data_IF_525656256101
#
_entry.id   IF_525656256101
#
_cell.length_a   1.000
_cell.length_b   1.000
_cell.length_c   1.000
_cell.angle_alpha   90.00
_cell.angle_beta   90.00
_cell.angle_gamma   90.00
#
_symmetry.space_group_name_H-M   'P 1'
#
loop_
_entity.id
_entity.type
_entity.pdbx_description
1 polymer ?
#
# COMPACT_ATOMS: atom_id res chain seq x y z
N UNK A 1 -8.34 -27.34 12.59
CA UNK A 1 -8.63 -26.44 12.38
C UNK A 1 -9.80 -26.10 13.40
N UNK A 2 -9.94 -25.60 14.30
CA UNK A 2 -11.14 -25.17 14.64
C UNK A 2 -12.01 -24.21 14.13
N UNK A 3 -13.37 -24.05 13.87
CA UNK A 3 -13.63 -22.65 13.47
C UNK A 3 -13.52 -21.95 14.62
N UNK A 4 -13.16 -20.89 14.78
CA UNK A 4 -14.46 -20.20 15.83
C UNK A 4 -15.64 -19.57 15.50
N UNK A 5 -16.21 -19.80 16.38
CA UNK A 5 -17.69 -18.99 16.17
C UNK A 5 -17.40 -17.78 16.85
N UNK A 6 -17.92 -16.65 15.58
CA UNK A 6 -17.71 -15.18 15.80
C UNK A 6 -19.05 -14.81 16.21
N UNK A 7 -19.33 -14.00 17.47
CA UNK A 7 -20.13 -13.17 17.82
C UNK A 7 -21.06 -12.23 16.46
N UNK A 8 -22.84 -12.20 17.08
CA UNK A 8 -23.70 -11.04 16.44
C UNK A 8 -22.28 -10.03 15.89
N UNK A 9 -22.00 -9.08 16.82
CA UNK A 9 -20.89 -8.35 16.73
C UNK A 9 -20.11 -8.07 15.89
N UNK A 10 -19.40 -9.22 16.38
CA UNK A 10 -17.74 -9.44 15.47
C UNK A 10 -18.41 -9.33 13.76
N UNK A 11 -19.49 -10.60 13.51
CA UNK A 11 -20.12 -10.32 12.08
C UNK A 11 -20.50 -9.11 11.61
N UNK A 12 -21.53 -8.71 12.40
CA UNK A 12 -21.80 -7.41 11.86
C UNK A 12 -20.72 -6.41 11.39
N UNK A 13 -19.63 -6.06 12.29
CA UNK A 13 -18.22 -5.19 12.34
C UNK A 13 -17.15 -5.65 11.02
N UNK A 14 -17.14 -6.84 10.54
CA UNK A 14 -16.67 -7.47 9.13
C UNK A 14 -17.63 -7.27 7.99
N UNK A 15 -18.68 -7.35 8.22
CA UNK A 15 -19.71 -7.10 6.86
C UNK A 15 -19.23 -5.87 6.50
N UNK A 16 -19.75 -4.86 7.44
CA UNK A 16 -19.48 -3.24 7.69
C UNK A 16 -17.67 -3.18 7.48
N UNK A 17 -16.80 -3.67 7.00
CA UNK A 17 -15.68 -3.14 6.94
C UNK A 17 -15.45 -3.74 5.53
N UNK A 18 -15.92 -4.87 5.20
CA UNK A 18 -16.35 -4.99 3.90
C UNK A 18 -17.01 -4.04 2.84
N UNK A 19 -17.81 -3.74 3.50
CA UNK A 19 -18.49 -2.74 2.32
C UNK A 19 -18.19 -1.40 2.39
N UNK A 20 -17.74 -0.67 3.30
CA UNK A 20 -16.08 0.14 3.41
C UNK A 20 -15.76 0.35 2.46
N UNK A 21 -14.76 -0.96 2.58
CA UNK A 21 -13.51 -0.73 1.65
C UNK A 21 -14.15 -1.28 0.21
N UNK A 22 -15.27 -1.54 -0.08
CA UNK A 22 -15.74 -1.86 -1.65
C UNK A 22 -16.22 -0.28 -2.21
N UNK A 23 -16.83 0.24 -1.41
CA UNK A 23 -17.37 1.99 -1.17
C UNK A 23 -15.86 2.77 -1.35
N UNK A 24 -15.18 2.95 -0.69
CA UNK A 24 -13.73 3.26 -0.71
C UNK A 24 -13.14 3.41 -2.77
N UNK A 25 -13.06 2.06 -2.93
CA UNK A 25 -13.06 1.81 -3.93
C UNK A 25 -13.80 2.18 -5.08
N UNK A 26 -15.03 2.02 -4.71
CA UNK A 26 -15.93 2.83 -5.80
C UNK A 26 -15.81 4.39 -5.71
N UNK A 27 -15.87 4.93 -5.08
CA UNK A 27 -15.03 6.66 -4.54
C UNK A 27 -13.88 6.97 -5.51
N UNK A 28 -13.12 6.13 -5.90
CA UNK A 28 -11.89 6.65 -6.65
C UNK A 28 -12.02 6.12 -8.45
N UNK A 29 -12.47 6.59 -9.20
CA UNK A 29 -12.64 6.52 -10.00
C UNK A 29 -11.22 6.26 -11.22
N UNK A 30 -11.34 6.02 -12.18
CA UNK A 30 -9.73 5.85 -12.73
C UNK A 30 -8.68 6.70 -13.21
N UNK A 31 -9.68 8.02 -13.28
CA UNK A 31 -8.81 9.44 -14.04
C UNK A 31 -8.59 10.35 -12.60
N UNK A 32 -9.36 10.00 -11.20
CA UNK A 32 -8.97 10.51 -10.36
C UNK A 32 -7.61 9.54 -9.54
N UNK A 33 -7.68 8.32 -9.88
CA UNK A 33 -6.61 7.65 -9.09
C UNK A 33 -5.35 7.96 -9.59
N UNK A 34 -5.47 7.88 -11.11
CA UNK A 34 -3.93 8.66 -12.07
C UNK A 34 -3.64 9.49 -12.03
N UNK A 35 -4.68 10.82 -11.56
CA UNK A 35 -4.17 12.19 -10.51
C UNK A 35 -3.21 12.23 -9.59
N UNK A 36 -3.87 11.24 -8.88
CA UNK A 36 -3.26 10.75 -7.02
C UNK A 36 -1.83 9.67 -7.56
N UNK A 37 -2.25 9.46 -8.41
CA UNK A 37 -1.19 7.96 -8.48
C UNK A 37 0.22 9.27 -9.08
N UNK A 38 0.41 10.53 -10.16
CA UNK A 38 1.39 11.08 -10.25
C UNK A 38 1.92 11.84 -8.95
N UNK A 39 0.95 12.06 -8.14
CA UNK A 39 1.39 12.85 -7.22
C UNK A 39 1.96 12.37 -6.05
N UNK A 40 1.58 10.74 -5.75
CA UNK A 40 1.63 10.03 -4.66
C UNK A 40 2.18 8.78 -5.04
N UNK A 41 3.73 8.79 -4.87
CA UNK A 41 4.31 7.42 -5.58
C UNK A 41 4.69 6.25 -4.61
N UNK A 42 4.84 4.95 -4.64
CA UNK A 42 5.31 4.09 -3.75
C UNK A 42 6.43 4.32 -3.29
N UNK A 43 7.20 4.38 -1.95
CA UNK A 43 8.79 4.40 -1.98
C UNK A 43 8.66 2.78 -1.16
N UNK A 44 9.85 2.77 -1.09
CA UNK A 44 10.48 1.21 0.06
C UNK A 44 11.73 1.44 0.79
N UNK A 45 11.84 0.57 1.74
CA UNK A 45 13.12 0.43 2.24
C UNK A 45 13.95 -0.96 1.93
N UNK A 46 15.56 -1.11 1.66
CA UNK A 46 15.87 -2.46 1.54
C UNK A 46 15.91 -3.15 3.23
N UNK A 47 16.07 -4.27 3.09
CA UNK A 47 16.13 -4.87 4.04
C UNK A 47 18.28 -4.74 4.79
N UNK A 48 18.55 -5.76 5.68
CA UNK A 48 19.82 -5.84 6.18
C UNK A 48 20.56 -6.31 4.80
N UNK A 49 20.12 -7.56 3.83
CA UNK A 49 20.76 -7.72 2.81
C UNK A 49 21.03 -7.23 1.52
N UNK A 50 20.36 -5.54 1.39
CA UNK A 50 20.21 -4.70 0.27
C UNK A 50 19.12 -4.50 -0.43
N UNK A 51 17.95 -5.99 -0.05
CA UNK A 51 16.94 -6.49 -0.82
C UNK A 51 15.61 -5.14 -0.45
N UNK A 52 15.34 -4.82 -1.56
CA UNK A 52 14.02 -4.00 -1.62
C UNK A 52 12.99 -4.85 -0.57
N UNK A 53 12.43 -4.69 0.58
CA UNK A 53 11.09 -5.34 1.37
C UNK A 53 10.49 -4.61 1.85
N UNK A 54 8.99 -5.34 1.65
CA UNK A 54 7.75 -5.48 2.55
C UNK A 54 7.73 -6.14 4.06
N UNK A 55 8.49 -6.74 4.52
CA UNK A 55 8.45 -7.31 5.56
C UNK A 55 9.50 -6.67 6.93
N UNK A 56 9.29 -6.88 7.88
CA UNK A 56 9.35 -5.72 9.21
C UNK A 56 9.17 -4.22 9.16
N UNK A 57 9.42 -3.66 9.94
CA UNK A 57 9.58 -2.27 10.34
C UNK A 57 10.48 -1.58 9.05
N UNK A 58 10.03 0.13 8.34
CA UNK A 58 10.96 0.27 7.24
C UNK A 58 12.12 1.17 7.84
N UNK A 59 13.14 0.84 7.21
CA UNK A 59 14.22 1.25 7.67
C UNK A 59 14.25 3.28 7.32
N UNK A 60 14.81 4.32 8.11
CA UNK A 60 15.04 5.48 7.29
C UNK A 60 14.98 5.88 6.34
N UNK A 61 16.21 5.24 5.32
CA UNK A 61 16.44 5.23 4.24
C UNK A 61 15.53 4.86 3.16
N UNK A 62 15.25 5.59 2.12
CA UNK A 62 13.81 4.78 1.25
C UNK A 62 14.60 5.18 -0.03
N UNK A 63 13.40 4.63 -1.14
CA UNK A 63 13.80 4.57 -2.78
C UNK A 63 12.93 4.27 -3.34
N UNK A 64 12.56 5.61 -4.19
CA UNK A 64 11.35 5.69 -5.10
C UNK A 64 11.31 4.51 -6.15
N UNK A 65 10.56 4.38 -6.20
CA UNK A 65 9.88 3.09 -7.04
C UNK A 65 9.08 3.43 -8.29
N UNK A 66 8.86 2.76 -9.31
CA UNK A 66 8.00 3.18 -10.74
C UNK A 66 6.40 3.56 -10.18
N UNK A 67 5.90 2.19 -9.36
CA UNK A 67 4.39 2.02 -10.22
C UNK A 67 3.76 2.21 -10.71
N UNK A 68 4.36 2.26 -12.11
CA UNK A 68 3.84 2.40 -13.37
C UNK A 68 2.81 2.21 -13.29
N UNK A 69 2.52 1.02 -13.02
CA UNK A 69 0.72 0.55 -13.75
C UNK A 69 -0.19 0.45 -12.33
N UNK A 70 -0.97 0.98 -11.96
CA UNK A 70 -1.56 1.09 -10.80
C UNK A 70 -2.33 0.34 -10.05
N UNK A 71 -3.41 -0.07 -11.18
CA UNK A 71 -4.64 -1.05 -11.12
C UNK A 71 -3.68 -2.95 -10.48
N UNK A 72 -3.16 -3.28 -11.74
CA UNK A 72 -3.13 -4.35 -11.91
C UNK A 72 -1.80 -5.13 -11.69
N UNK A 73 -0.76 -4.38 -10.92
CA UNK A 73 0.76 -4.88 -11.29
C UNK A 73 1.02 -4.49 -9.77
N UNK A 74 1.23 -5.60 -9.00
CA UNK A 74 2.40 -5.37 -7.35
C UNK A 74 3.56 -4.38 -7.76
N UNK A 75 3.74 -3.26 -6.94
CA UNK A 75 4.82 -2.08 -7.07
C UNK A 75 5.46 -2.96 -5.80
N UNK A 76 5.32 -4.14 -5.60
CA UNK A 76 6.51 -4.62 -4.26
C UNK A 76 7.04 -5.94 -4.99
N UNK A 77 6.90 -6.32 -6.25
CA UNK A 77 7.28 -7.17 -6.53
C UNK A 77 8.69 -6.81 -7.96
N UNK A 78 9.60 -6.86 -7.19
CA UNK A 78 10.94 -6.01 -6.92
C UNK A 78 11.69 -6.86 -8.04
N UNK A 79 11.35 -7.74 -8.69
CA UNK A 79 12.25 -8.11 -10.14
C UNK A 79 11.77 -7.23 -11.00
N UNK A 80 10.96 -6.99 -11.33
CA UNK A 80 10.75 -5.55 -11.98
C UNK A 80 10.04 -3.73 -11.83
N UNK A 81 10.51 -3.74 -11.25
CA UNK A 81 11.03 -2.15 -10.09
C UNK A 81 12.63 -1.71 -10.10
N UNK A 82 12.57 -0.63 -11.29
CA UNK A 82 13.68 0.20 -11.23
C UNK A 82 13.88 0.94 -10.15
N UNK A 83 14.79 1.29 -9.21
CA UNK A 83 15.12 2.15 -8.48
C UNK A 83 15.08 3.54 -8.90
N UNK A 84 14.58 3.99 -8.70
CA UNK A 84 14.65 5.46 -9.76
C UNK A 84 15.53 6.71 -9.23
N UNK A 85 15.07 6.67 -7.99
CA UNK A 85 15.70 7.55 -6.99
C UNK A 85 15.78 7.49 -5.11
N UNK A 86 17.24 7.65 -4.58
CA UNK A 86 17.34 7.35 -3.34
C UNK A 86 16.94 8.90 -2.69
N UNK A 87 16.33 8.50 -1.29
CA UNK A 87 15.67 9.43 -0.64
C UNK A 87 15.61 9.43 1.11
N UNK A 88 16.17 10.68 1.62
CA UNK A 88 15.84 10.85 3.09
C UNK A 88 15.40 11.80 3.90
N UNK A 89 14.88 12.67 2.34
CA UNK A 89 14.08 13.83 2.92
C UNK A 89 12.32 13.82 3.63
N UNK A 90 11.80 12.30 3.32
CA UNK A 90 10.39 12.55 3.41
C UNK A 90 10.56 12.25 4.51
N UNK A 91 9.29 13.21 5.68
CA UNK A 91 8.74 13.02 6.51
C UNK A 91 7.64 12.31 6.74
N UNK A 92 7.81 11.30 7.79
CA UNK A 92 6.06 10.48 8.13
C UNK A 92 5.47 11.55 8.49
N UNK A 93 3.73 11.37 8.00
CA UNK A 93 2.66 12.28 8.50
C UNK A 93 1.56 11.25 8.97
N UNK A 94 1.69 10.45 8.74
CA UNK A 94 0.38 9.09 9.18
C UNK A 94 0.79 8.10 8.92
N UNK A 95 0.34 6.67 10.13
CA UNK A 95 0.33 5.38 10.07
C UNK A 95 -1.14 5.05 9.40
N UNK A 96 -1.58 4.31 8.72
CA UNK A 96 -2.91 3.41 8.47
C UNK A 96 -2.61 2.04 8.43
N UNK A 97 -4.02 1.44 8.54
CA UNK A 97 -3.97 0.49 8.11
C UNK A 97 -4.63 0.42 6.72
N UNK A 98 -3.76 -0.41 5.76
CA UNK A 98 -4.01 -0.68 4.25
C UNK A 98 -4.33 -2.54 4.05
N UNK A 99 -5.61 -2.56 3.17
CA UNK A 99 -6.15 -3.67 2.90
C UNK A 99 -5.89 -4.35 1.85
N UNK A 100 -5.09 -5.26 1.45
CA UNK A 100 -4.71 -5.82 -0.18
C UNK A 100 -5.17 -7.12 -0.06
N UNK A 101 -6.60 -6.83 -1.50
CA UNK A 101 -7.22 -8.19 -2.23
C UNK A 101 -6.34 -9.37 -2.65
N UNK A 102 -6.54 -10.64 -2.26
CA UNK A 102 -5.53 -11.63 -2.53
C UNK A 102 -6.39 -12.38 -3.25
N UNK A 103 -5.49 -12.57 -4.43
CA UNK A 103 -5.90 -13.63 -5.39
C UNK A 103 -5.30 -15.07 -5.02
N UNK A 104 -4.36 -15.59 -4.11
CA UNK A 104 -3.42 -16.54 -3.36
C UNK A 104 -3.00 -16.13 -2.50
N UNK A 105 -3.19 -16.51 -1.35
CA UNK A 105 -2.81 -15.56 0.00
C UNK A 105 -1.75 -15.72 0.53
N UNK A 106 -0.62 -16.82 -0.15
CA UNK A 106 1.27 -17.07 -0.07
C UNK A 106 1.55 -15.96 -0.66
N UNK A 107 1.14 -14.78 -1.14
CA UNK A 107 1.88 -13.74 -2.02
C UNK A 107 1.16 -11.92 -1.12
N UNK A 108 1.64 -11.11 -0.67
CA UNK A 108 1.33 -9.76 -0.45
C UNK A 108 1.70 -9.25 -2.01
N UNK A 109 0.94 -8.69 -2.35
CA UNK A 109 0.84 -8.12 -3.87
C UNK A 109 0.01 -6.75 -4.37
N UNK A 110 0.27 -5.93 -3.12
CA UNK A 110 -0.56 -4.45 -2.94
C UNK A 110 -0.36 -3.72 -4.57
N UNK A 111 -0.96 -3.32 -5.48
CA UNK A 111 -1.72 -2.46 -6.28
C UNK A 111 -1.63 -0.76 -5.49
N UNK A 112 -0.86 0.03 -6.55
CA UNK A 112 -0.86 1.17 -6.18
C UNK A 112 -2.11 1.71 -5.71
N UNK A 113 -2.88 1.56 -6.67
CA UNK A 113 -4.46 1.88 -6.44
C UNK A 113 -5.37 1.62 -5.22
N UNK A 114 -4.89 0.38 -5.00
CA UNK A 114 -5.50 -0.35 -3.57
C UNK A 114 -4.78 0.76 -2.66
N UNK A 115 -3.69 1.76 -2.51
CA UNK A 115 -3.47 2.37 -1.55
C UNK A 115 -4.15 3.44 -1.63
N UNK A 116 -3.98 3.90 -2.76
CA UNK A 116 -4.86 5.49 -3.26
C UNK A 116 -6.23 5.31 -2.40
N UNK A 117 -7.10 4.87 -3.15
CA UNK A 117 -8.52 4.52 -2.41
C UNK A 117 -8.65 4.29 -0.96
N UNK A 118 -7.57 3.76 -0.01
CA UNK A 118 -7.71 3.87 1.48
C UNK A 118 -7.23 5.06 2.16
N UNK A 119 -6.15 5.95 1.08
CA UNK A 119 -5.47 7.36 1.36
C UNK A 119 -6.70 8.60 1.92
N UNK A 120 -6.80 8.23 3.73
CA UNK A 120 -7.80 9.74 4.45
C UNK A 120 -8.11 10.66 2.88
N UNK A 121 -9.09 11.42 2.77
CA UNK A 121 -9.33 12.46 2.28
C UNK A 121 -8.77 13.43 2.69
N UNK A 122 -8.79 14.22 4.10
CA UNK A 122 -8.00 14.83 4.74
C UNK A 122 -6.24 15.03 4.41
N UNK A 123 -6.09 13.70 4.07
CA UNK A 123 -4.81 13.82 3.94
C UNK A 123 -4.06 13.21 2.49
N UNK A 124 -4.74 13.80 1.76
CA UNK A 124 -4.21 13.12 -0.02
C UNK A 124 -3.45 14.26 -0.64
N UNK A 125 -3.89 15.39 -0.43
CA UNK A 125 -3.09 16.77 -0.74
C UNK A 125 -1.94 17.10 -0.11
N UNK A 126 -1.72 16.52 0.99
CA UNK A 126 -0.50 16.53 1.96
C UNK A 126 0.45 14.99 1.69
N UNK A 127 0.32 14.09 1.21
CA UNK A 127 0.51 12.75 0.92
C UNK A 127 1.87 12.81 -0.24
N UNK A 128 2.87 12.48 -0.19
CA UNK A 128 3.78 12.71 -1.56
C UNK A 128 4.21 10.85 -2.00
N UNK A 129 4.34 10.52 -1.16
CA UNK A 129 5.02 8.86 -0.96
C UNK A 129 3.80 8.06 0.46
N UNK A 130 4.11 6.97 -0.24
CA UNK A 130 3.61 5.72 0.80
C UNK A 130 4.78 4.32 0.96
N UNK A 131 4.21 3.78 2.03
CA UNK A 131 5.55 2.46 1.75
C UNK A 131 4.56 1.81 2.58
N UNK A 132 4.46 0.59 2.22
CA UNK A 132 3.65 -0.69 2.74
C UNK A 132 4.65 -0.97 3.60
N UNK A 133 4.33 -1.68 4.71
CA UNK A 133 5.17 -3.25 5.43
C UNK A 133 4.16 -4.00 5.97
N UNK A 134 4.37 -5.48 6.03
CA UNK A 134 3.89 -6.48 7.12
C UNK A 134 4.50 -6.19 8.38
N UNK A 135 3.83 -6.30 8.96
CA UNK A 135 4.64 -6.60 10.60
C UNK A 135 4.89 -8.10 10.73
N UNK A 136 5.03 -9.07 10.14
CA UNK A 136 5.34 -10.42 10.40
C UNK A 136 5.88 -10.98 8.97
N UNK A 137 6.91 -11.43 9.05
CA UNK A 137 7.74 -11.70 7.65
C UNK A 137 7.05 -13.23 7.30
N UNK A 138 5.73 -13.86 7.82
CA UNK A 138 4.85 -14.52 7.75
C UNK A 138 3.23 -13.93 7.33
N UNK A 139 3.53 -14.32 5.75
CA UNK A 139 2.20 -13.65 5.03
C UNK A 139 0.87 -14.34 5.78
N UNK A 140 0.17 -15.27 5.97
CA UNK A 140 -0.75 -15.42 7.14
C UNK A 140 -0.91 -14.51 8.50
N UNK A 141 0.26 -14.17 9.48
CA UNK A 141 0.12 -13.62 10.23
C UNK A 141 -0.63 -12.29 10.08
N UNK A 142 -0.59 -11.71 8.82
CA UNK A 142 -1.08 -10.21 8.12
C UNK A 142 -2.11 -10.77 7.61
N UNK A 143 -2.63 -11.99 7.58
CA UNK A 143 -3.63 -12.05 6.62
C UNK A 143 -5.04 -12.18 7.74
N UNK A 144 -5.72 -11.49 7.13
CA UNK A 144 -7.80 -11.65 7.76
C UNK A 144 -8.07 -12.20 6.94
N UNK A 145 -9.03 -13.51 7.38
CA UNK A 145 -9.53 -14.16 7.26
C UNK A 145 -10.96 -13.88 6.61
N UNK A 146 -11.51 -12.88 7.94
CA UNK A 146 -12.49 -12.47 7.40
C UNK A 146 -13.12 -11.36 6.67
N UNK A 147 -12.29 -10.60 6.34
CA UNK A 147 -11.92 -9.68 5.16
C UNK A 147 -11.61 -10.24 3.71
N UNK A 148 -10.84 -11.54 3.76
CA UNK A 148 -10.42 -12.29 2.91
C UNK A 148 -8.87 -10.97 2.25
N UNK A 149 -8.11 -10.70 3.24
CA UNK A 149 -7.14 -9.29 2.84
C UNK A 149 -5.96 -9.50 3.45
N UNK A 150 -4.84 -9.15 3.01
CA UNK A 150 -3.83 -8.74 3.76
C UNK A 150 -3.59 -7.35 4.63
N UNK A 151 -3.54 -7.35 6.03
CA UNK A 151 -3.44 -6.19 6.26
C UNK A 151 -2.78 -5.87 6.71
N UNK A 152 -1.64 -4.60 6.00
CA UNK A 152 -0.67 -4.20 6.10
C UNK A 152 -0.66 -2.68 6.71
N UNK A 153 0.67 -2.08 7.48
CA UNK A 153 0.62 -1.05 7.56
C UNK A 153 1.83 -0.27 6.57
N UNK A 154 0.74 1.20 6.42
CA UNK A 154 0.94 2.02 5.25
C UNK A 154 1.57 3.29 6.14
N UNK A 155 2.43 3.88 5.71
CA UNK A 155 3.51 5.06 6.45
C UNK A 155 3.12 6.14 5.00
N UNK A 156 2.48 7.23 5.29
CA UNK A 156 1.97 8.08 4.70
C UNK A 156 3.24 8.96 4.90
N UNK A 157 3.86 9.54 3.59
CA UNK A 157 4.67 11.08 3.90
C UNK A 157 4.57 12.21 3.32
N UNK A 158 5.03 12.93 3.63
CA UNK A 158 5.46 14.16 2.83
C UNK A 158 6.40 14.36 2.58
N UNK A 159 6.68 15.71 1.43
CA UNK A 159 7.95 15.86 1.04
C UNK A 159 8.77 16.18 -0.47
N UNK A 160 8.91 16.30 -1.04
CA UNK A 160 9.71 16.60 -2.03
C UNK A 160 9.75 15.19 -2.89
N UNK A 161 8.79 15.34 -4.28
CA UNK A 161 9.19 14.27 -4.99
C UNK A 161 10.20 14.68 -6.18
N UNK A 162 11.11 13.59 -6.74
CA UNK A 162 12.47 14.43 -7.46
C UNK A 162 11.94 14.25 -8.71
N UNK A 163 11.92 15.33 -9.57
CA UNK A 163 11.68 15.74 -10.98
C UNK A 163 11.63 14.16 -11.92
N UNK A 164 12.72 13.51 -11.70
CA UNK A 164 13.06 11.94 -12.40
C UNK A 164 11.97 11.13 -12.28
N UNK A 165 11.64 11.38 -11.03
CA UNK A 165 9.98 10.26 -10.47
C UNK A 165 8.71 10.81 -10.69
N UNK A 166 8.60 12.60 -10.76
CA UNK A 166 7.33 12.73 -11.37
C UNK A 166 6.98 12.85 -12.68
N UNK A 167 7.97 12.43 -13.31
CA UNK A 167 7.97 12.96 -15.11
C UNK A 167 8.28 11.14 -15.65
N UNK A 168 8.16 10.52 -14.40
CA UNK A 168 7.60 8.73 -15.28
C UNK A 168 6.14 8.57 -15.14
N UNK A 169 5.85 8.09 -16.47
CA UNK A 169 4.45 7.72 -16.54
C UNK A 169 3.60 7.25 -15.93
N UNK A 170 2.49 7.17 -15.61
CA UNK A 170 1.37 6.49 -15.01
C UNK A 170 0.21 5.73 -16.08
N UNK A 171 0.48 4.69 -15.28
CA UNK A 171 -1.09 3.75 -16.42
C UNK A 171 -1.64 2.64 -15.42
N UNK A 172 -3.07 2.46 -15.61
CA UNK A 172 -3.89 1.94 -15.31
C UNK A 172 -3.52 0.76 -14.57
#
# INVERSE_FOLDING_TARGET
>A
MKKKVSTIGEVQNIISQRAHLEHLEKQLPQDKALELAKRIRPVASKDENGRLSIYNEPKPLKYWLDGGKIYNQSYTFIANNEVYAKTSSLKPIAKITTYHRCGYPLFIKPSVYEVLYQIPEELRDKVVAFELYASSPYVWDVYNDDLERHALTCILYTGKMPKKVKDKPVEW
#
